data_IF_894025847709
#
_entry.id   IF_894025847709
#
_cell.length_a   1.000
_cell.length_b   1.000
_cell.length_c   1.000
_cell.angle_alpha   90.00
_cell.angle_beta   90.00
_cell.angle_gamma   90.00
#
_symmetry.space_group_name_H-M   'P 1'
#
loop_
_entity.id
_entity.type
_entity.pdbx_description
1 polymer ?
#
# COMPACT_ATOMS: atom_id res chain seq x y z
N UNK A 1 10.58 -15.87 27.62
CA UNK A 1 9.65 -15.00 26.92
C UNK A 1 10.90 -13.75 25.93
N UNK A 2 11.16 -14.58 24.88
CA UNK A 2 11.58 -13.39 23.89
C UNK A 2 10.82 -12.66 22.75
N UNK A 3 10.75 -11.57 22.50
CA UNK A 3 9.88 -10.88 21.62
C UNK A 3 10.43 -11.29 20.42
N UNK A 4 9.56 -11.58 19.46
CA UNK A 4 9.43 -12.12 18.51
C UNK A 4 9.06 -10.87 17.56
N UNK A 5 10.28 -10.02 17.34
CA UNK A 5 10.17 -9.14 16.19
C UNK A 5 9.73 -9.53 15.10
N UNK A 6 8.54 -8.61 15.02
CA UNK A 6 8.15 -9.18 13.50
C UNK A 6 8.89 -7.83 12.28
N UNK A 7 9.45 -9.31 12.36
CA UNK A 7 10.30 -8.92 10.66
C UNK A 7 9.44 -8.02 9.58
N UNK A 8 10.12 -6.59 9.31
CA UNK A 8 9.54 -5.67 8.63
C UNK A 8 9.06 -6.58 7.53
N UNK A 9 7.38 -6.79 7.55
CA UNK A 9 7.00 -7.53 6.60
C UNK A 9 6.77 -6.16 5.15
N UNK A 10 6.73 -6.75 4.21
CA UNK A 10 6.99 -5.85 3.03
C UNK A 10 6.03 -6.15 2.19
N UNK A 11 4.49 -5.45 1.90
CA UNK A 11 3.26 -5.56 1.53
C UNK A 11 3.57 -4.90 0.20
N UNK A 12 3.29 -6.05 -1.03
CA UNK A 12 3.08 -5.58 -2.43
C UNK A 12 2.06 -5.45 -2.65
N UNK A 13 1.31 -4.49 -3.13
CA UNK A 13 -0.11 -4.90 -4.00
C UNK A 13 -0.40 -4.51 -5.70
N UNK A 14 -0.67 -4.99 -5.76
CA UNK A 14 -1.78 -4.93 -7.41
C UNK A 14 -3.13 -4.99 -7.25
N UNK A 15 -3.19 -3.58 -8.34
CA UNK A 15 -4.79 -3.22 -8.48
C UNK A 15 -5.26 -1.68 -9.42
N UNK A 16 -6.31 -1.97 -9.90
CA UNK A 16 -6.72 -0.91 -10.43
C UNK A 16 -6.95 0.36 -9.73
N UNK A 17 -6.62 1.75 -9.96
CA UNK A 17 -7.16 2.66 -9.24
C UNK A 17 -8.13 3.36 -9.89
N UNK A 18 -9.53 3.82 -9.49
CA UNK A 18 -10.30 4.76 -10.24
C UNK A 18 -10.08 5.93 -9.25
N UNK A 19 -9.93 7.03 -9.72
CA UNK A 19 -9.63 8.56 -9.14
C UNK A 19 -10.29 9.45 -9.71
N UNK A 20 -10.48 10.08 -8.84
CA UNK A 20 -11.31 11.25 -9.10
C UNK A 20 -10.65 12.37 -9.04
N UNK A 21 -10.29 13.36 -9.54
CA UNK A 21 -9.57 14.41 -9.57
C UNK A 21 -10.10 15.77 -9.42
N UNK A 22 -9.57 16.93 -8.98
CA UNK A 22 -10.39 18.20 -8.97
C UNK A 22 -9.07 19.33 -9.09
N UNK A 23 -9.92 20.33 -9.93
CA UNK A 23 -9.11 21.46 -10.07
C UNK A 23 -9.47 22.14 -9.54
N UNK A 24 -8.27 22.98 -8.77
CA UNK A 24 -8.33 24.25 -7.37
C UNK A 24 -7.52 25.15 -8.01
N UNK A 25 -7.59 26.57 -7.44
CA UNK A 25 -6.86 27.70 -8.05
C UNK A 25 -5.32 27.04 -8.04
N UNK A 26 -5.02 26.10 -7.17
CA UNK A 26 -2.92 25.77 -7.12
C UNK A 26 -3.70 24.76 -7.58
N UNK A 27 -3.99 24.30 -8.82
CA UNK A 27 -3.65 23.14 -9.75
C UNK A 27 -4.72 22.05 -9.51
N UNK A 28 -4.29 20.39 -10.40
CA UNK A 28 -5.11 19.63 -9.88
C UNK A 28 -4.87 18.69 -8.47
N UNK A 29 -5.96 17.89 -7.84
CA UNK A 29 -5.58 17.61 -6.47
C UNK A 29 -6.47 16.19 -6.81
N UNK A 30 -6.27 15.15 -6.09
CA UNK A 30 -6.70 14.15 -5.68
C UNK A 30 -8.08 14.21 -4.98
N UNK A 31 -9.40 14.03 -5.48
CA UNK A 31 -10.20 14.18 -4.73
C UNK A 31 -10.79 13.12 -3.96
N UNK A 32 -10.69 12.06 -4.51
CA UNK A 32 -11.09 10.33 -4.29
C UNK A 32 -10.42 9.30 -4.79
N UNK A 33 -10.33 8.42 -4.53
CA UNK A 33 -9.85 7.24 -4.50
C UNK A 33 -10.80 5.85 -4.27
N UNK A 34 -10.71 5.01 -5.38
CA UNK A 34 -11.23 3.46 -5.12
C UNK A 34 -10.17 2.46 -5.50
N UNK A 35 -9.64 1.77 -4.98
CA UNK A 35 -8.72 0.50 -4.77
C UNK A 35 -9.64 -0.85 -5.16
N UNK A 36 -9.55 -1.02 -6.60
CA UNK A 36 -9.97 -2.62 -6.42
C UNK A 36 -8.43 -3.19 -6.40
N UNK A 37 -8.31 -4.36 -5.40
CA UNK A 37 -7.01 -5.10 -5.22
C UNK A 37 -7.28 -6.50 -5.72
N UNK A 38 -6.17 -6.57 -7.03
CA UNK A 38 -6.31 -7.97 -7.45
C UNK A 38 -5.24 -8.90 -6.14
N UNK A 39 -4.04 -8.32 -6.21
CA UNK A 39 -3.45 -9.24 -5.74
C UNK A 39 -2.27 -8.43 -4.59
N UNK A 40 -2.26 -9.56 -3.34
CA UNK A 40 -1.32 -9.12 -2.81
C UNK A 40 -0.25 -9.67 -2.31
N UNK A 41 1.43 -9.47 -2.18
CA UNK A 41 2.06 -10.11 -1.72
C UNK A 41 2.73 -9.86 -0.79
N UNK A 42 2.68 -10.83 0.07
CA UNK A 42 3.36 -10.55 1.62
C UNK A 42 4.90 -11.04 1.86
N UNK A 43 6.14 -10.32 1.59
CA UNK A 43 7.14 -10.94 2.00
C UNK A 43 7.48 -10.85 3.27
N UNK A 44 7.38 -12.10 3.77
CA UNK A 44 7.38 -12.36 5.46
C UNK A 44 9.56 -12.50 5.36
N UNK A 45 10.21 -10.89 5.91
CA UNK A 45 11.47 -11.56 5.91
C UNK A 45 11.88 -12.38 7.39
N UNK A 46 12.24 -13.67 6.92
CA UNK A 46 12.86 -14.23 7.55
C UNK A 46 14.14 -13.89 8.03
N UNK A 47 14.13 -12.92 9.19
CA UNK A 47 16.02 -13.03 9.68
C UNK A 47 16.51 -14.21 10.04
N UNK A 48 16.80 -15.14 9.38
CA UNK A 48 18.31 -15.81 10.04
C UNK A 48 19.18 -15.43 10.49
N UNK A 49 19.54 -15.38 12.00
CA UNK A 49 21.18 -15.21 12.46
C UNK A 49 21.41 -16.27 12.02
#
# INVERSE_FOLDING_TARGET
MSPRAVANARLHGFGNYHETYVRLDVGWRLKATQLTRLRLDMLQGVLDG
#
